data_IF_317222818315
#
_entry.id   IF_317222818315
#
_cell.length_a   1.000
_cell.length_b   1.000
_cell.length_c   1.000
_cell.angle_alpha   90.00
_cell.angle_beta   90.00
_cell.angle_gamma   90.00
#
_symmetry.space_group_name_H-M   'P 1'
#
loop_
_entity.id
_entity.type
_entity.pdbx_description
1 polymer ?
#
# COMPACT_ATOMS: atom_id res chain seq x y z
N UNK A 1 19.25 2.24 30.11
CA UNK A 1 17.81 1.66 29.70
C UNK A 1 18.43 1.43 28.67
N UNK A 2 17.92 0.39 27.27
CA UNK A 2 18.24 0.44 25.95
C UNK A 2 16.78 1.27 25.13
N UNK A 3 17.26 2.29 24.46
CA UNK A 3 16.14 2.97 23.88
C UNK A 3 14.90 1.88 23.02
N UNK A 4 14.09 2.12 23.85
CA UNK A 4 12.95 1.52 23.02
C UNK A 4 12.38 2.61 21.49
N UNK A 5 11.79 1.74 20.70
CA UNK A 5 11.32 2.17 19.77
C UNK A 5 10.15 2.01 19.19
N UNK A 6 8.76 2.54 18.96
CA UNK A 6 7.38 1.85 18.57
C UNK A 6 7.48 2.54 17.14
N UNK A 7 7.30 1.12 16.02
CA UNK A 7 6.63 1.44 14.79
C UNK A 7 4.99 0.80 14.88
N UNK A 8 4.56 1.74 14.80
CA UNK A 8 3.03 1.90 14.09
C UNK A 8 2.76 1.94 12.79
N UNK A 9 2.29 0.57 12.46
CA UNK A 9 1.61 0.45 11.14
C UNK A 9 2.99 -0.62 10.22
N UNK A 10 1.83 -2.11 10.31
CA UNK A 10 2.83 -3.08 9.09
C UNK A 10 2.90 -2.87 7.78
N UNK A 11 2.78 -1.48 7.55
CA UNK A 11 3.26 -1.64 5.74
C UNK A 11 4.09 -1.22 5.57
N UNK A 12 4.46 -0.58 4.47
CA UNK A 12 5.85 -0.83 3.45
C UNK A 12 7.01 0.17 4.36
N UNK A 13 6.38 1.22 4.84
CA UNK A 13 7.10 2.17 5.21
C UNK A 13 7.74 1.41 7.13
N UNK A 14 6.26 0.77 7.82
CA UNK A 14 7.10 0.45 9.20
C UNK A 14 8.07 -0.65 9.51
N UNK A 15 8.03 -1.59 8.55
CA UNK A 15 8.63 -2.46 7.84
C UNK A 15 9.74 -2.32 7.31
N UNK A 16 10.27 -1.11 6.92
CA UNK A 16 11.63 -0.63 6.23
C UNK A 16 12.14 0.34 7.58
N UNK A 17 11.61 0.73 8.30
CA UNK A 17 11.48 1.19 9.46
C UNK A 17 12.28 0.49 10.32
N UNK A 18 11.53 -0.93 11.05
CA UNK A 18 12.04 -1.68 11.96
C UNK A 18 13.51 -2.19 10.96
N UNK A 19 13.48 -2.67 9.86
CA UNK A 19 14.71 -3.04 9.50
C UNK A 19 15.79 -2.09 9.56
N UNK A 20 15.85 -0.89 9.23
CA UNK A 20 17.19 0.04 9.58
C UNK A 20 17.02 0.14 10.97
N UNK A 21 16.24 0.27 11.59
CA UNK A 21 16.50 0.25 13.27
C UNK A 21 16.99 -1.10 14.03
N UNK A 22 16.56 -2.53 13.10
CA UNK A 22 17.63 -3.22 13.45
C UNK A 22 18.97 -3.58 13.34
N UNK A 23 19.53 -2.77 11.97
CA UNK A 23 20.77 -2.72 11.28
C UNK A 23 21.76 -1.66 11.81
N UNK A 24 21.55 -1.36 12.57
CA UNK A 24 22.68 -0.30 13.42
C UNK A 24 23.17 -1.16 14.56
N UNK A 25 24.59 -0.69 14.74
CA UNK A 25 25.94 -1.77 15.66
C UNK A 25 25.08 -1.79 17.02
N UNK A 26 23.85 -1.03 17.53
CA UNK A 26 23.44 -1.23 19.14
C UNK A 26 22.26 -0.78 18.68
N UNK A 27 21.26 -1.88 18.45
CA UNK A 27 20.18 -1.48 18.24
C UNK A 27 18.83 -1.38 18.90
N UNK A 28 17.94 -0.52 18.84
CA UNK A 28 16.54 -0.41 19.58
C UNK A 28 16.67 -1.07 20.09
N UNK A 29 15.58 -1.62 21.14
CA UNK A 29 14.08 -2.19 21.27
C UNK A 29 13.19 -2.29 20.50
N UNK A 30 13.01 -3.09 19.48
CA UNK A 30 12.09 -2.65 18.18
C UNK A 30 10.60 -3.56 18.49
N UNK A 31 9.26 -2.25 18.92
CA UNK A 31 7.98 -3.13 18.88
C UNK A 31 7.16 -2.25 17.91
N UNK A 32 6.98 -3.90 17.02
CA UNK A 32 5.99 -3.03 15.81
C UNK A 32 4.62 -3.41 16.38
N UNK A 33 3.72 -2.42 16.28
CA UNK A 33 2.15 -2.96 16.10
C UNK A 33 1.32 -2.03 15.20
N UNK A 34 0.70 -3.40 14.91
CA UNK A 34 0.10 -3.44 13.23
C UNK A 34 -1.25 -3.62 13.57
N UNK A 35 -2.72 -3.26 13.33
CA UNK A 35 -4.22 -3.10 13.52
C UNK A 35 -4.63 -4.35 12.62
N UNK A 36 -4.21 -4.77 11.94
CA UNK A 36 -4.49 -6.60 11.06
C UNK A 36 -3.61 -7.14 11.50
N UNK A 37 -4.13 -8.35 10.88
CA UNK A 37 -3.83 -10.47 11.25
C UNK A 37 -2.30 -10.42 10.45
N UNK A 38 -1.78 -9.00 9.73
CA UNK A 38 -0.81 -9.91 9.24
C UNK A 38 -0.10 -8.32 8.39
N UNK A 39 1.13 -8.34 8.09
CA UNK A 39 2.42 -7.32 7.53
C UNK A 39 2.09 -7.20 6.51
N UNK A 40 2.52 -6.06 5.90
CA UNK A 40 2.84 -5.80 4.24
C UNK A 40 2.11 -4.93 3.71
N UNK A 41 0.97 -4.54 4.57
CA UNK A 41 -0.17 -3.33 3.58
C UNK A 41 -0.53 -3.39 2.57
N UNK A 42 -0.52 -3.08 1.67
CA UNK A 42 -1.14 -3.15 0.44
C UNK A 42 -0.69 -4.22 -0.52
N UNK A 43 0.43 -4.70 -0.20
CA UNK A 43 1.50 -5.54 -0.92
C UNK A 43 0.92 -7.34 -0.46
N UNK A 44 0.18 -7.91 -1.19
CA UNK A 44 -0.14 -9.67 -0.99
C UNK A 44 0.78 -10.25 -2.10
N UNK A 45 0.77 -11.74 -1.44
CA UNK A 45 1.24 -12.50 -2.81
C UNK A 45 0.04 -13.68 -2.62
N UNK A 46 -0.63 -14.17 -3.37
CA UNK A 46 -1.52 -15.02 -3.51
C UNK A 46 -1.11 -16.11 -3.74
N UNK A 47 -1.65 -17.22 -4.05
CA UNK A 47 -0.85 -19.04 -4.38
C UNK A 47 -2.40 -19.11 -5.14
N UNK A 48 -2.31 -19.34 -6.31
CA UNK A 48 -3.14 -20.44 -7.11
C UNK A 48 -3.08 -22.36 -6.49
N UNK A 49 -3.98 -22.49 -7.09
CA UNK A 49 -4.10 -24.12 -6.70
C UNK A 49 -2.86 -24.74 -7.79
N UNK A 50 -2.62 -24.27 -8.43
CA UNK A 50 -1.89 -24.82 -9.80
C UNK A 50 -0.22 -23.99 -9.77
N UNK A 51 0.09 -23.33 -8.34
CA UNK A 51 1.26 -22.87 -8.04
C UNK A 51 1.49 -21.64 -8.54
N UNK A 52 0.59 -21.11 -9.24
CA UNK A 52 1.31 -19.66 -9.85
C UNK A 52 1.29 -18.52 -8.12
N UNK A 53 2.06 -17.61 -8.71
CA UNK A 53 2.02 -16.44 -7.58
C UNK A 53 1.32 -15.47 -7.95
N UNK A 54 0.56 -15.15 -7.49
CA UNK A 54 0.14 -13.50 -7.95
C UNK A 54 0.64 -12.32 -6.71
N UNK A 55 1.13 -11.60 -7.51
CA UNK A 55 1.59 -10.27 -6.16
C UNK A 55 0.44 -9.42 -6.29
N UNK A 56 -0.43 -9.08 -5.49
CA UNK A 56 -1.75 -8.17 -5.38
C UNK A 56 -0.11 -6.81 -4.51
N UNK A 57 -0.88 -5.58 -5.69
CA UNK A 57 -0.49 -3.83 -5.24
C UNK A 57 0.38 -3.26 -6.52
N UNK A 58 0.78 -2.66 -5.88
CA UNK A 58 0.93 -1.23 -6.75
C UNK A 58 1.65 -1.45 -8.55
N UNK A 59 3.00 -2.77 -8.61
CA UNK A 59 3.53 -3.83 -9.39
C UNK A 59 3.39 -5.46 -9.25
N UNK A 60 2.36 -5.53 -9.67
CA UNK A 60 1.69 -7.01 -9.59
C UNK A 60 1.96 -8.40 -10.93
N UNK A 61 3.03 -7.85 -11.60
CA UNK A 61 3.43 -9.10 -12.34
C UNK A 61 4.82 -9.12 -13.07
N UNK A 62 5.59 -10.31 -13.04
CA UNK A 62 6.65 -10.41 -13.26
C UNK A 62 6.31 -12.13 -14.27
N UNK A 63 6.08 -11.98 -15.40
CA UNK A 63 5.62 -12.34 -16.07
C UNK A 63 6.79 -13.60 -16.03
N UNK A 64 6.86 -14.78 -16.05
CA UNK A 64 7.71 -15.76 -16.60
C UNK A 64 7.65 -17.19 -17.26
N UNK A 65 8.05 -17.22 -18.15
CA UNK A 65 8.17 -18.41 -18.82
C UNK A 65 6.23 -18.52 -19.69
N UNK A 66 6.05 -20.02 -20.11
CA UNK A 66 4.61 -20.08 -20.60
C UNK A 66 3.29 -19.85 -19.67
N UNK A 67 3.23 -19.94 -18.18
CA UNK A 67 2.61 -19.54 -18.10
C UNK A 67 2.57 -17.34 -17.39
N UNK A 68 3.40 -16.89 -17.75
CA UNK A 68 3.47 -15.52 -17.74
C UNK A 68 3.11 -15.44 -19.38
N UNK A 69 3.01 -15.95 -20.33
CA UNK A 69 2.91 -15.45 -21.65
C UNK A 69 0.71 -15.96 -21.85
N UNK A 70 0.04 -16.10 -21.04
CA UNK A 70 -1.40 -16.23 -20.92
C UNK A 70 -1.87 -14.99 -20.44
N UNK A 71 -1.94 -14.36 -21.10
CA UNK A 71 -1.69 -12.54 -20.41
C UNK A 71 -2.30 -12.37 -19.23
N UNK A 72 -1.84 -11.83 -18.32
CA UNK A 72 -2.72 -11.43 -17.12
C UNK A 72 -2.75 -10.19 -17.32
N UNK A 73 -4.35 -9.62 -17.18
CA UNK A 73 -4.59 -8.96 -17.48
C UNK A 73 -5.43 -8.18 -16.44
N UNK A 74 -4.32 -7.06 -16.02
CA UNK A 74 -4.16 -6.33 -14.01
C UNK A 74 -5.43 -5.19 -14.74
N UNK A 75 -6.63 -4.94 -14.86
CA UNK A 75 -7.40 -3.77 -14.80
C UNK A 75 -7.66 -3.25 -13.87
N UNK A 76 -7.70 -1.87 -13.90
CA UNK A 76 -7.55 -1.39 -12.83
C UNK A 76 -8.84 -0.27 -12.82
N UNK A 77 -9.90 -0.57 -11.79
CA UNK A 77 -11.19 0.01 -11.82
C UNK A 77 -11.23 1.27 -10.42
N UNK A 78 -11.58 2.12 -10.55
CA UNK A 78 -11.80 2.92 -9.34
C UNK A 78 -12.23 4.45 -9.95
N UNK A 79 -11.90 5.45 -9.58
CA UNK A 79 -12.16 7.10 -10.39
C UNK A 79 -13.80 7.26 -9.53
N UNK A 80 -14.33 8.07 -9.98
CA UNK A 80 -15.35 8.22 -9.78
C UNK A 80 -16.92 7.18 -9.76
N UNK A 81 -16.90 6.44 -10.86
CA UNK A 81 -17.50 5.12 -10.96
C UNK A 81 -16.84 4.72 -9.71
N UNK A 82 -16.40 4.10 -9.31
CA UNK A 82 -16.12 3.39 -7.34
C UNK A 82 -16.69 4.29 -6.51
N UNK A 83 -16.01 5.35 -6.33
CA UNK A 83 -16.83 6.38 -5.62
C UNK A 83 -18.71 6.12 -5.74
N UNK A 84 -18.57 6.14 -6.47
CA UNK A 84 -20.75 6.21 -6.88
C UNK A 84 -20.69 5.00 -6.07
N UNK A 85 -20.38 3.39 -6.64
CA UNK A 85 -20.58 2.14 -6.60
C UNK A 85 -20.56 2.28 -4.72
N UNK A 86 -19.52 3.21 -3.82
CA UNK A 86 -19.34 2.57 -2.51
C UNK A 86 -20.68 3.77 -1.85
N UNK A 87 -20.25 4.79 -2.37
CA UNK A 87 -21.97 5.67 -1.88
C UNK A 87 -23.40 4.91 -1.55
N UNK A 88 -23.51 4.08 -3.07
CA UNK A 88 -24.41 3.40 -2.91
C UNK A 88 -24.65 2.54 -2.19
N UNK A 89 -23.69 1.70 -1.92
CA UNK A 89 -23.65 0.67 -0.75
C UNK A 89 -23.72 1.54 0.66
N UNK A 90 -23.13 2.18 1.10
CA UNK A 90 -23.34 3.24 2.46
C UNK A 90 -21.96 2.77 3.23
N UNK A 91 -21.99 3.65 3.76
CA UNK A 91 -20.41 3.42 5.15
C UNK A 91 -20.63 1.90 4.97
N UNK A 92 -19.39 1.19 5.20
CA UNK A 92 -19.24 0.09 5.02
C UNK A 92 -19.79 -1.26 4.36
N UNK A 93 -21.13 -0.42 3.41
CA UNK A 93 -21.47 -1.71 2.68
C UNK A 93 -20.81 -2.02 1.77
N UNK A 94 -20.95 -3.61 1.13
CA UNK A 94 -19.79 -4.10 0.48
C UNK A 94 -20.18 -4.14 -1.46
N UNK A 95 -19.39 -3.90 -2.30
CA UNK A 95 -19.10 -3.63 -3.31
C UNK A 95 -18.88 -5.29 -3.65
N UNK A 96 -20.06 -6.00 -4.58
CA UNK A 96 -19.96 -7.21 -4.76
C UNK A 96 -18.92 -7.38 -6.01
N UNK A 97 -18.16 -8.26 -5.77
CA UNK A 97 -16.76 -8.91 -6.86
C UNK A 97 -17.28 -8.78 -8.21
N UNK A 98 -18.53 -9.66 -8.43
CA UNK A 98 -18.75 -9.73 -9.67
C UNK A 98 -19.18 -8.60 -10.74
N UNK A 99 -19.64 -7.80 -10.10
CA UNK A 99 -20.03 -6.25 -10.40
C UNK A 99 -18.63 -5.83 -10.98
N UNK A 100 -17.57 -6.24 -10.07
CA UNK A 100 -16.45 -5.61 -10.13
C UNK A 100 -15.74 -6.08 -11.83
N UNK A 101 -16.30 -7.36 -11.33
CA UNK A 101 -14.96 -7.99 -12.88
C UNK A 101 -16.24 -8.31 -13.50
N UNK A 102 -17.55 -8.04 -13.87
CA UNK A 102 -18.14 -7.15 -15.28
C UNK A 102 -17.61 -6.23 -15.91
N UNK A 103 -17.42 -5.51 -15.28
CA UNK A 103 -16.93 -3.89 -15.72
C UNK A 103 -15.40 -4.63 -16.16
N UNK A 104 -14.55 -5.02 -15.61
CA UNK A 104 -13.46 -5.20 -16.05
C UNK A 104 -13.50 -6.13 -17.74
N UNK A 105 -14.20 -7.13 -17.75
CA UNK A 105 -14.92 -7.58 -19.28
C UNK A 105 -15.18 -6.96 -19.61
N UNK A 106 -15.76 -6.09 -19.65
CA UNK A 106 -16.77 -5.10 -20.62
C UNK A 106 -15.42 -4.19 -21.27
N UNK A 107 -14.98 -3.49 -20.27
CA UNK A 107 -13.61 -2.64 -20.78
C UNK A 107 -12.27 -3.36 -21.39
N UNK A 108 -11.94 -4.94 -21.07
CA UNK A 108 -11.25 -5.80 -22.32
C UNK A 108 -11.76 -6.07 -23.38
N UNK A 109 -13.10 -6.16 -23.92
CA UNK A 109 -13.91 -6.70 -24.65
C UNK A 109 -13.59 -5.41 -25.42
N UNK A 110 -14.15 -3.94 -25.33
CA UNK A 110 -14.57 -2.55 -25.93
C UNK A 110 -13.11 -2.23 -26.12
N UNK A 111 -11.96 -2.41 -25.54
CA UNK A 111 -10.67 -1.67 -25.40
C UNK A 111 -9.49 -3.06 -26.37
N UNK A 112 -9.78 -4.21 -26.30
CA UNK A 112 -8.26 -5.20 -26.67
C UNK A 112 -9.03 -6.14 -27.64
N UNK A 113 -10.36 -6.13 -27.75
CA UNK A 113 -11.33 -7.16 -28.56
C UNK A 113 -11.18 -8.26 -28.25
N UNK A 114 -10.80 -8.41 -26.63
CA UNK A 114 -11.12 -9.97 -25.96
C UNK A 114 -12.31 -10.14 -25.48
N UNK A 115 -13.47 -10.78 -25.95
CA UNK A 115 -14.56 -11.04 -25.53
C UNK A 115 -14.70 -12.67 -24.86
N UNK A 116 -13.95 -13.43 -24.94
CA UNK A 116 -13.33 -14.74 -24.32
C UNK A 116 -13.88 -14.50 -22.84
N UNK A 117 -14.41 -15.38 -21.98
CA UNK A 117 -14.30 -15.70 -20.38
C UNK A 117 -12.83 -15.59 -19.97
N UNK A 118 -12.52 -15.24 -18.91
CA UNK A 118 -10.93 -15.37 -18.68
C UNK A 118 -11.34 -16.63 -17.96
N UNK A 119 -10.00 -17.85 -18.07
CA UNK A 119 -9.81 -19.04 -17.48
C UNK A 119 -9.85 -18.89 -16.29
N UNK A 120 -9.28 -17.58 -15.35
CA UNK A 120 -9.30 -17.25 -14.06
C UNK A 120 -9.46 -16.00 -14.03
N UNK A 121 -10.14 -15.56 -13.08
CA UNK A 121 -10.51 -14.04 -12.75
C UNK A 121 -9.83 -14.27 -10.43
N UNK A 122 -9.27 -13.25 -10.98
CA UNK A 122 -9.08 -12.86 -9.36
C UNK A 122 -9.37 -11.22 -9.05
N UNK A 123 -10.33 -11.36 -8.27
CA UNK A 123 -10.91 -9.35 -7.77
C UNK A 123 -10.45 -8.97 -6.82
N UNK A 124 -10.08 -7.71 -6.17
CA UNK A 124 -9.50 -7.78 -4.94
C UNK A 124 -9.97 -5.84 -5.11
N UNK A 125 -10.58 -5.05 -4.06
CA UNK A 125 -11.16 -3.94 -3.94
C UNK A 125 -10.03 -3.68 -2.37
N UNK A 126 -9.64 -2.76 -2.92
CA UNK A 126 -8.24 -2.47 -1.76
C UNK A 126 -9.22 -0.28 -1.75
N UNK A 127 -9.71 -0.50 -0.35
CA UNK A 127 -10.30 0.50 0.08
C UNK A 127 -9.17 1.52 0.75
N UNK A 128 -9.60 3.00 0.16
CA UNK A 128 -8.69 4.21 0.96
C UNK A 128 -7.36 3.88 0.42
N UNK A 129 -6.74 3.04 -0.39
CA UNK A 129 -5.49 2.51 -0.69
C UNK A 129 -4.63 3.24 -1.05
N UNK A 130 -4.78 4.51 -2.12
CA UNK A 130 -4.02 5.39 -2.73
C UNK A 130 -4.08 7.02 -1.91
N UNK A 131 -3.62 7.54 -0.92
CA UNK A 131 -3.97 8.91 -0.80
C UNK A 131 -3.74 9.51 -1.85
N UNK A 132 -4.60 11.10 -1.71
CA UNK A 132 -4.88 11.92 -2.67
C UNK A 132 -4.28 13.16 -2.23
N UNK A 133 -2.86 13.69 -2.76
CA UNK A 133 -2.50 15.05 -2.14
C UNK A 133 -3.29 16.04 -3.23
N UNK A 134 -4.21 16.14 -2.53
CA UNK A 134 -5.70 17.32 -2.99
C UNK A 134 -4.25 19.13 -2.55
N UNK A 135 -4.93 19.81 -3.22
CA UNK A 135 -4.10 21.15 -3.24
C UNK A 135 -4.48 21.74 -1.48
N UNK A 136 -3.48 22.30 -1.13
CA UNK A 136 -2.77 22.73 0.11
C UNK A 136 -1.94 21.32 0.92
N UNK A 137 -1.93 20.03 0.41
CA UNK A 137 -1.08 18.80 0.77
C UNK A 137 0.05 19.12 1.45
N UNK A 138 1.02 20.15 0.79
CA UNK A 138 2.05 20.60 1.40
C UNK A 138 2.05 21.66 2.88
N UNK A 139 1.01 22.32 2.49
CA UNK A 139 0.39 22.97 3.98
C UNK A 139 0.26 21.65 5.41
N UNK A 140 -0.37 20.71 4.72
CA UNK A 140 -1.03 19.86 5.86
C UNK A 140 0.55 19.62 6.43
N UNK A 141 1.25 18.88 5.52
CA UNK A 141 2.52 18.41 6.12
C UNK A 141 3.42 19.29 6.66
N UNK A 142 3.47 20.55 6.60
CA UNK A 142 4.48 21.86 6.89
C UNK A 142 3.64 21.99 8.08
N UNK A 143 2.38 22.26 8.26
CA UNK A 143 1.38 22.34 10.09
C UNK A 143 2.08 20.98 10.74
N UNK A 144 1.74 20.07 10.24
CA UNK A 144 1.64 18.66 11.17
C UNK A 144 3.57 18.93 11.67
N UNK A 145 4.52 18.79 10.50
CA UNK A 145 5.72 19.21 10.98
C UNK A 145 6.23 19.82 12.03
N UNK A 146 5.33 21.25 12.07
CA UNK A 146 6.08 22.56 12.88
C UNK A 146 5.43 22.26 14.45
N UNK A 147 3.92 21.38 14.37
CA UNK A 147 3.41 21.01 15.45
C UNK A 147 4.00 19.66 16.55
N UNK A 148 4.50 19.01 15.57
CA UNK A 148 5.51 18.11 16.00
C UNK A 148 7.00 18.78 16.67
N UNK A 149 7.55 19.43 15.97
CA UNK A 149 9.02 20.43 16.32
C UNK A 149 8.34 21.63 17.94
N UNK A 150 7.38 22.46 17.32
CA UNK A 150 7.19 23.06 18.84
C UNK A 150 6.59 22.21 20.09
N UNK A 151 6.09 21.05 19.91
CA UNK A 151 5.48 20.50 20.83
C UNK A 151 6.79 19.52 21.43
N UNK A 152 7.97 19.35 20.87
CA UNK A 152 8.87 18.36 20.87
C UNK A 152 8.62 17.41 21.01
N UNK A 153 7.40 17.03 20.33
CA UNK A 153 7.48 15.03 20.59
C UNK A 153 7.98 14.47 19.79
N UNK A 154 8.59 13.13 20.39
CA UNK A 154 9.32 11.96 19.81
C UNK A 154 8.91 11.14 18.72
N UNK A 155 7.97 11.53 17.69
CA UNK A 155 7.59 11.47 17.15
C UNK A 155 7.82 11.61 15.67
N UNK A 156 7.92 10.48 14.76
CA UNK A 156 8.28 10.79 13.28
C UNK A 156 6.80 9.96 12.44
N UNK A 157 6.86 10.56 11.35
CA UNK A 157 5.91 9.87 9.94
C UNK A 157 6.14 9.90 8.76
N UNK A 158 5.92 8.25 8.13
CA UNK A 158 6.06 7.75 7.64
C UNK A 158 5.00 7.02 6.78
N UNK A 159 5.33 6.76 5.69
CA UNK A 159 4.57 6.08 5.10
C UNK A 159 3.79 7.17 3.79
N UNK A 160 2.67 6.46 2.74
CA UNK A 160 2.40 7.24 2.07
C UNK A 160 1.65 8.24 1.71
N UNK A 161 0.85 8.39 2.68
CA UNK A 161 0.20 9.57 3.06
C UNK A 161 1.00 10.99 3.26
N UNK A 162 2.64 11.00 3.44
CA UNK A 162 3.16 11.99 3.23
C UNK A 162 3.85 12.30 1.89
N UNK A 163 5.08 11.82 1.65
CA UNK A 163 6.15 12.95 0.79
C UNK A 163 5.94 11.66 -0.25
N UNK A 164 5.39 10.91 -0.83
CA UNK A 164 5.20 10.01 -1.99
C UNK A 164 4.38 8.73 -1.90
N UNK A 165 3.88 8.39 -2.75
CA UNK A 165 2.77 6.84 -2.74
C UNK A 165 3.45 5.49 -3.51
N UNK A 166 5.14 6.20 -3.93
CA UNK A 166 5.55 4.96 -4.62
C UNK A 166 6.02 3.90 -3.27
N UNK A 167 6.35 2.93 -4.10
CA UNK A 167 6.99 1.70 -3.05
C UNK A 167 8.14 2.22 -2.15
N UNK A 168 8.97 2.97 -3.63
CA UNK A 168 10.40 3.60 -3.25
C UNK A 168 10.32 4.53 -2.47
N UNK A 169 9.08 5.45 -2.43
CA UNK A 169 8.97 6.18 -2.04
C UNK A 169 8.71 6.03 -0.33
N UNK A 170 7.36 5.06 -0.03
CA UNK A 170 7.40 4.01 1.33
C UNK A 170 8.91 4.21 2.43
N UNK A 171 9.60 2.90 1.17
CA UNK A 171 10.83 2.77 1.67
C UNK A 171 11.83 3.83 2.54
N UNK A 172 12.13 4.57 1.71
CA UNK A 172 12.75 6.17 1.89
C UNK A 172 12.06 6.26 3.32
N UNK A 173 10.91 6.87 3.46
CA UNK A 173 10.59 7.52 4.48
C UNK A 173 10.60 6.57 5.43
N UNK A 174 10.60 4.99 5.39
CA UNK A 174 10.83 4.38 6.26
C UNK A 174 12.38 4.47 7.45
N UNK A 175 12.66 4.37 6.14
CA UNK A 175 14.59 4.80 6.39
C UNK A 175 14.77 5.90 7.14
N UNK A 176 14.45 7.53 6.55
CA UNK A 176 14.43 8.60 7.10
C UNK A 176 13.90 8.59 8.74
N UNK A 177 12.10 7.62 8.80
CA UNK A 177 12.08 8.17 10.50
C UNK A 177 12.65 7.14 11.33
N UNK A 178 13.24 5.87 10.77
CA UNK A 178 14.43 5.12 11.52
C UNK A 178 15.63 5.72 12.18
N UNK A 179 16.37 6.90 10.64
CA UNK A 179 17.69 7.97 11.43
C UNK A 179 16.81 8.89 11.74
N UNK A 180 15.80 9.35 12.04
CA UNK A 180 15.50 10.50 13.35
C UNK A 180 14.80 9.65 14.85
N UNK A 181 14.36 8.41 14.48
CA UNK A 181 14.24 7.80 15.89
C UNK A 181 15.52 7.38 16.13
N UNK A 182 17.12 7.37 15.55
CA UNK A 182 17.70 7.08 16.38
C UNK A 182 18.73 8.38 16.70
N UNK A 183 18.02 9.77 16.58
CA UNK A 183 18.92 10.95 16.68
C UNK A 183 19.93 11.29 15.46
N UNK A 184 19.29 10.39 14.65
CA UNK A 184 20.72 10.89 13.02
C UNK A 184 19.49 11.63 12.49
N UNK A 185 20.72 12.92 12.34
CA UNK A 185 19.92 14.26 11.40
C UNK A 185 19.77 13.02 9.95
N UNK A 186 18.73 13.78 9.31
CA UNK A 186 18.96 12.72 7.34
C UNK A 186 19.62 12.91 6.97
#
# INVERSE_FOLDING_TARGET
MTRTVVVLGGGISGLAACYHLSRVPRPPKVVLVEGSERLGGWIRSVRGEDGAVFELGPRGVRPAGAAGARTLLMVMLGGSWLQGLEAEAGRGGEVAPARLLRRAREAVAAQLGLEEPPARSLVHLHRRCIPQYTLGHWQRLESAARFLSASRLPLSLAGASYEGVAVNDCIESGRRAAARALGADP
#
